data_IF_838354493960
#
_entry.id   IF_838354493960
#
_cell.length_a   1.000
_cell.length_b   1.000
_cell.length_c   1.000
_cell.angle_alpha   90.00
_cell.angle_beta   90.00
_cell.angle_gamma   90.00
#
_symmetry.space_group_name_H-M   'P 1'
#
loop_
_entity.id
_entity.type
_entity.pdbx_description
1 polymer ?
#
# COMPACT_ATOMS: atom_id res chain seq x y z
N UNK A 1 21.77 9.98 -8.01
CA UNK A 1 21.33 8.48 -7.49
C UNK A 1 20.23 8.49 -8.48
N UNK A 2 19.74 7.22 -9.23
CA UNK A 2 19.20 6.37 -9.30
C UNK A 2 18.45 5.66 -8.62
N UNK A 3 16.71 5.89 -8.10
CA UNK A 3 16.00 5.57 -7.33
C UNK A 3 15.02 4.25 -7.77
N UNK A 4 15.11 3.87 -8.89
CA UNK A 4 14.55 3.11 -9.65
C UNK A 4 15.12 1.46 -9.01
N UNK A 5 14.17 0.83 -8.84
CA UNK A 5 14.72 -0.80 -8.62
C UNK A 5 14.25 -1.84 -9.51
N UNK A 6 14.87 -2.92 -9.64
CA UNK A 6 14.83 -4.08 -10.07
C UNK A 6 13.47 -4.84 -10.47
N UNK A 7 12.95 -5.11 -10.85
CA UNK A 7 11.65 -5.83 -10.87
C UNK A 7 11.86 -7.53 -11.40
N UNK A 8 11.49 -8.04 -10.01
CA UNK A 8 11.91 -9.51 -10.72
C UNK A 8 11.65 -10.54 -11.67
N UNK A 9 10.42 -10.04 -12.27
CA UNK A 9 9.60 -10.06 -13.45
C UNK A 9 9.41 -8.84 -14.58
N UNK A 10 9.27 -9.07 -15.73
CA UNK A 10 8.87 -8.14 -16.91
C UNK A 10 7.57 -7.80 -16.77
N UNK A 11 6.79 -8.78 -16.44
CA UNK A 11 5.18 -9.05 -16.28
C UNK A 11 4.60 -7.69 -15.22
N UNK A 12 5.52 -7.62 -13.81
CA UNK A 12 5.13 -6.67 -12.96
C UNK A 12 4.80 -5.03 -13.33
N UNK A 13 5.61 -4.61 -14.27
CA UNK A 13 5.26 -3.78 -14.79
C UNK A 13 3.91 -3.40 -15.16
N UNK A 14 3.82 -4.42 -16.39
CA UNK A 14 2.04 -4.55 -16.92
C UNK A 14 0.81 -4.70 -16.24
N UNK A 15 1.42 -5.69 -15.33
CA UNK A 15 0.28 -5.67 -14.27
C UNK A 15 0.01 -4.60 -13.48
N UNK A 16 0.97 -3.83 -13.00
CA UNK A 16 0.73 -2.46 -12.38
C UNK A 16 0.37 -1.06 -13.52
N UNK A 17 0.70 -1.26 -14.68
CA UNK A 17 0.33 -0.19 -15.57
C UNK A 17 -1.35 -0.45 -15.50
N UNK A 18 -1.87 -1.50 -16.22
CA UNK A 18 -3.19 -1.82 -16.04
C UNK A 18 -3.88 -1.51 -14.33
N UNK A 19 -3.69 -1.79 -13.61
CA UNK A 19 -3.64 -1.11 -11.88
C UNK A 19 -3.70 0.12 -11.84
N UNK A 20 -3.17 0.96 -12.85
CA UNK A 20 -2.85 2.54 -12.80
C UNK A 20 -3.92 3.26 -13.48
N UNK A 21 -4.79 2.61 -13.95
CA UNK A 21 -6.44 2.98 -14.45
C UNK A 21 -7.27 3.78 -13.49
N UNK A 22 -6.84 3.07 -12.27
CA UNK A 22 -8.07 3.50 -10.86
C UNK A 22 -6.97 5.50 -10.55
N UNK A 23 -5.70 5.53 -11.42
CA UNK A 23 -5.39 6.96 -11.00
C UNK A 23 -6.65 7.84 -12.01
N UNK A 24 -7.47 7.37 -13.10
CA UNK A 24 -8.58 8.14 -13.37
C UNK A 24 -9.72 7.88 -12.82
N UNK A 25 -9.54 7.71 -11.73
CA UNK A 25 -11.11 7.31 -10.94
C UNK A 25 -10.65 8.08 -9.90
N UNK A 26 -10.02 9.65 -9.87
CA UNK A 26 -9.57 10.16 -8.78
C UNK A 26 -8.62 10.13 -7.97
N UNK A 27 -7.79 8.93 -7.77
CA UNK A 27 -6.45 9.11 -7.28
C UNK A 27 -5.57 10.02 -7.56
N UNK A 28 -4.84 10.50 -6.30
CA UNK A 28 -3.59 11.56 -6.75
C UNK A 28 -2.51 10.39 -6.92
N UNK A 29 -1.46 11.27 -7.58
CA UNK A 29 0.31 10.33 -7.51
C UNK A 29 1.01 11.51 -6.58
N UNK A 30 0.79 10.76 -5.24
CA UNK A 30 2.00 11.88 -4.96
C UNK A 30 3.40 12.35 -4.98
N UNK A 31 4.18 10.61 -5.36
CA UNK A 31 5.49 10.63 -6.07
C UNK A 31 5.72 9.47 -6.96
N UNK A 32 6.83 9.86 -7.45
CA UNK A 32 7.27 8.35 -8.69
C UNK A 32 6.56 9.00 -9.92
N UNK A 33 7.06 8.29 -11.10
CA UNK A 33 6.10 8.72 -12.92
C UNK A 33 6.18 7.40 -13.11
N UNK A 34 5.03 6.87 -13.07
CA UNK A 34 4.42 5.25 -13.75
C UNK A 34 5.17 5.44 -15.52
N UNK A 35 4.73 6.82 -15.97
CA UNK A 35 5.07 7.05 -17.62
C UNK A 35 6.86 7.59 -17.73
N UNK A 36 7.43 7.29 -17.13
CA UNK A 36 8.68 8.52 -17.23
C UNK A 36 9.29 7.39 -18.10
N UNK A 37 9.98 7.81 -19.57
CA UNK A 37 10.50 7.28 -20.55
C UNK A 37 11.86 6.50 -20.40
N UNK A 38 12.56 6.65 -18.74
CA UNK A 38 13.57 6.47 -18.75
C UNK A 38 13.15 4.83 -17.34
N UNK A 39 12.29 4.46 -17.48
CA UNK A 39 11.80 2.64 -17.03
C UNK A 39 12.10 2.20 -17.86
N UNK A 40 12.95 0.73 -17.81
CA UNK A 40 13.02 -0.18 -18.58
C UNK A 40 11.72 -1.38 -18.27
N UNK A 41 11.58 -2.09 -18.95
CA UNK A 41 10.79 -3.45 -18.61
C UNK A 41 11.09 -3.68 -17.48
N UNK A 42 12.22 -4.10 -16.95
CA UNK A 42 12.43 -4.22 -15.94
C UNK A 42 12.97 -3.98 -15.17
N UNK A 43 12.32 -2.44 -15.01
CA UNK A 43 12.91 -1.40 -14.26
C UNK A 43 11.34 -0.71 -13.59
N UNK A 44 11.51 0.28 -12.56
CA UNK A 44 10.38 1.07 -12.27
C UNK A 44 10.72 2.19 -10.90
N UNK A 45 10.55 3.28 -10.98
CA UNK A 45 10.31 4.33 -9.97
C UNK A 45 9.37 3.53 -8.94
N UNK A 46 9.80 3.75 -8.02
CA UNK A 46 8.93 3.99 -6.58
C UNK A 46 7.77 4.97 -6.27
N UNK A 47 6.63 4.36 -6.63
CA UNK A 47 5.19 5.40 -6.90
C UNK A 47 4.31 4.82 -5.25
N UNK A 48 3.86 6.56 -5.03
CA UNK A 48 3.05 6.04 -3.57
C UNK A 48 1.57 7.18 -4.40
N UNK A 49 0.93 6.59 -4.34
CA UNK A 49 -0.57 7.06 -4.86
C UNK A 49 -1.63 7.09 -3.38
N UNK A 50 -2.33 8.32 -3.41
CA UNK A 50 -3.28 8.42 -2.31
C UNK A 50 -4.89 8.95 -2.81
N UNK A 51 -5.66 8.72 -2.05
CA UNK A 51 -7.05 8.43 -2.45
C UNK A 51 -7.56 7.57 -2.83
N UNK A 52 -7.01 6.67 -2.61
CA UNK A 52 -7.36 4.86 -2.36
C UNK A 52 -8.24 4.65 -2.39
N UNK A 53 -9.85 4.14 -2.77
CA UNK A 53 -10.78 3.47 -2.40
C UNK A 53 -10.54 2.33 -1.84
N UNK A 54 -11.86 1.38 -1.71
CA UNK A 54 -11.76 -0.18 -1.16
C UNK A 54 -12.69 -0.57 -2.42
N UNK A 55 -13.09 0.19 -3.24
CA UNK A 55 -14.18 -0.34 -4.70
C UNK A 55 -12.41 -0.43 -5.79
N UNK A 56 -11.39 0.12 -5.66
CA UNK A 56 -10.25 -0.07 -6.33
C UNK A 56 -9.34 -1.41 -6.80
N UNK A 57 -8.97 -1.66 -7.21
CA UNK A 57 -8.50 -3.19 -7.83
C UNK A 57 -7.23 -2.65 -6.90
N UNK A 58 -6.51 -1.77 -7.25
CA UNK A 58 -5.44 -1.39 -6.49
C UNK A 58 -5.14 -0.88 -4.81
N UNK A 59 -6.47 -1.35 -4.16
CA UNK A 59 -7.03 -1.50 -2.89
C UNK A 59 -6.91 -2.84 -2.27
N UNK A 60 -7.43 -3.84 -3.90
CA UNK A 60 -7.82 -5.22 -3.19
C UNK A 60 -6.65 -6.18 -3.69
N UNK A 61 -5.79 -5.76 -4.65
CA UNK A 61 -5.15 -6.64 -5.36
C UNK A 61 -3.39 -6.29 -4.90
N UNK A 62 -2.55 -6.99 -4.68
CA UNK A 62 -1.11 -6.74 -4.37
C UNK A 62 -0.81 -6.70 -5.56
N UNK A 63 0.19 -5.45 -5.81
CA UNK A 63 1.28 -5.23 -6.80
C UNK A 63 2.22 -5.32 -7.28
N UNK A 64 2.85 -6.29 -6.58
CA UNK A 64 4.56 -6.65 -6.68
C UNK A 64 5.30 -6.23 -6.92
N UNK A 65 5.07 -4.34 -7.15
CA UNK A 65 5.77 -3.64 -7.14
C UNK A 65 5.87 -2.69 -5.94
N UNK A 66 7.60 -1.34 -6.94
CA UNK A 66 7.95 -0.49 -5.33
C UNK A 66 6.40 0.57 -5.50
N UNK A 67 5.47 -0.16 -5.33
CA UNK A 67 4.18 0.93 -4.93
C UNK A 67 3.71 1.08 -3.88
N UNK A 68 3.17 2.17 -3.17
CA UNK A 68 2.31 1.98 -1.82
C UNK A 68 0.69 2.68 -1.85
N UNK A 69 0.16 2.34 -1.27
CA UNK A 69 -1.22 2.89 -1.53
C UNK A 69 -1.10 3.53 0.09
N UNK A 70 -1.90 4.91 0.00
CA UNK A 70 -1.97 5.80 1.07
C UNK A 70 -3.84 5.97 1.24
N UNK A 71 -4.24 5.14 2.21
CA UNK A 71 -5.31 5.48 2.50
C UNK A 71 -5.47 6.01 4.08
N UNK A 72 -6.63 7.30 4.04
CA UNK A 72 -6.20 8.00 5.07
C UNK A 72 -7.69 7.41 6.11
N UNK A 73 -7.51 7.75 7.36
CA UNK A 73 -8.53 7.17 8.48
C UNK A 73 -8.65 8.16 9.51
N UNK A 74 -9.80 8.15 9.86
CA UNK A 74 -10.14 9.31 10.75
C UNK A 74 -10.58 8.12 12.37
N UNK A 75 -10.99 7.34 12.42
CA UNK A 75 -11.17 6.60 13.67
C UNK A 75 -10.07 5.06 13.59
N UNK A 76 -10.20 4.70 14.70
CA UNK A 76 -9.74 3.16 15.16
C UNK A 76 -10.78 2.43 14.43
N UNK A 77 -11.65 2.31 14.66
CA UNK A 77 -12.85 1.25 13.47
C UNK A 77 -12.57 1.46 12.10
N UNK A 78 -11.87 2.38 11.42
CA UNK A 78 -11.59 2.75 10.26
C UNK A 78 -10.09 1.49 9.99
N UNK A 79 -9.35 1.74 10.94
CA UNK A 79 -7.97 0.80 11.09
C UNK A 79 -8.55 -0.83 10.80
N UNK A 80 -9.35 -1.04 11.58
CA UNK A 80 -9.79 -2.89 11.44
C UNK A 80 -10.76 -3.12 10.27
N UNK A 81 -11.57 -2.22 9.73
CA UNK A 81 -12.53 -2.06 8.72
C UNK A 81 -11.39 -2.06 7.24
N UNK A 82 -10.34 -1.58 7.44
CA UNK A 82 -9.45 -1.66 6.25
C UNK A 82 -8.46 -3.22 6.52
N UNK A 83 -7.79 -2.87 7.42
CA UNK A 83 -6.36 -4.22 7.40
C UNK A 83 -7.87 -5.27 7.79
N UNK A 84 -8.83 -5.66 8.29
CA UNK A 84 -9.56 -6.73 7.85
C UNK A 84 -10.68 -6.85 7.21
N UNK A 85 -10.58 -5.97 6.09
CA UNK A 85 -11.67 -6.19 5.06
C UNK A 85 -10.85 -6.39 3.62
N UNK A 86 -9.65 -7.61 4.02
CA UNK A 86 -8.93 -7.36 2.90
C UNK A 86 -8.58 -9.15 2.53
N UNK A 87 -8.55 -9.68 1.35
CA UNK A 87 -8.78 -11.12 1.58
C UNK A 87 -7.20 -11.67 1.93
N UNK A 88 -6.12 -10.71 2.55
CA UNK A 88 -5.31 -10.60 2.03
C UNK A 88 -4.73 -10.78 3.94
N UNK A 89 -4.14 -11.54 4.87
CA UNK A 89 -3.85 -10.66 5.61
C UNK A 89 -2.32 -11.20 6.46
N UNK A 90 -0.56 -11.30 5.02
CA UNK A 90 0.13 -11.87 5.50
C UNK A 90 0.76 -11.06 7.04
N UNK A 91 0.98 -9.61 7.38
CA UNK A 91 1.25 -8.68 8.40
C UNK A 91 1.08 -7.30 8.19
N UNK A 92 0.42 -7.12 9.68
CA UNK A 92 0.60 -5.51 9.63
C UNK A 92 1.26 -5.09 10.55
N UNK A 93 1.23 -3.48 10.90
CA UNK A 93 2.01 -3.03 11.74
C UNK A 93 1.29 -1.36 12.11
N UNK A 94 0.90 -1.48 13.56
CA UNK A 94 0.51 -0.08 14.23
C UNK A 94 1.26 0.79 15.07
N UNK A 95 1.47 2.09 14.54
CA UNK A 95 2.54 2.99 15.45
C UNK A 95 1.42 3.76 15.72
N UNK A 96 1.77 3.43 17.03
CA UNK A 96 0.96 4.91 18.12
C UNK A 96 1.88 5.43 19.55
N UNK A 97 1.57 6.72 20.02
CA UNK A 97 2.43 6.83 21.28
C UNK A 97 1.57 6.26 22.74
N UNK A 98 0.29 6.04 21.76
CA UNK A 98 -0.79 5.40 23.62
C UNK A 98 -0.45 3.84 23.29
N UNK A 99 0.45 2.87 23.94
CA UNK A 99 0.48 1.58 23.96
C UNK A 99 -0.63 0.57 24.46
N UNK A 100 -1.97 1.54 25.31
CA UNK A 100 -3.06 0.86 25.29
C UNK A 100 -4.00 0.97 24.16
N UNK A 101 -3.79 2.18 23.34
CA UNK A 101 -4.20 1.52 21.94
C UNK A 101 -3.68 0.83 20.81
N UNK A 102 -2.82 0.89 21.03
CA UNK A 102 -1.75 0.17 19.96
C UNK A 102 -1.98 -1.37 20.31
N UNK A 103 -1.91 -1.61 21.75
CA UNK A 103 -2.29 -3.21 21.94
C UNK A 103 -3.60 -3.87 21.94
N UNK A 104 -4.77 -2.77 22.14
CA UNK A 104 -6.05 -3.22 21.59
C UNK A 104 -6.05 -3.37 19.96
N UNK A 105 -5.84 -2.81 19.26
CA UNK A 105 -5.90 -2.44 17.81
C UNK A 105 -5.32 -3.92 17.33
N UNK A 106 -3.80 -4.27 17.81
CA UNK A 106 -2.86 -5.78 17.24
C UNK A 106 -3.78 -7.06 18.30
N UNK A 107 -4.97 -6.75 18.72
CA UNK A 107 -5.62 -7.88 19.17
C UNK A 107 -6.80 -7.87 18.08
N UNK A 108 -7.14 -6.93 17.77
CA UNK A 108 -8.29 -7.04 16.74
C UNK A 108 -8.14 -7.58 15.17
N UNK A 109 -6.70 -6.72 14.91
CA UNK A 109 -6.09 -7.38 13.37
C UNK A 109 -5.99 -8.58 13.25
N UNK A 110 -6.59 -9.12 11.79
CA UNK A 110 -7.19 -10.42 11.63
C UNK A 110 -5.64 -10.91 10.72
N UNK A 111 -4.43 -10.97 11.01
CA UNK A 111 -3.10 -11.48 10.63
C UNK A 111 -2.61 -12.67 10.88
N UNK A 112 -1.47 -12.65 9.99
CA UNK A 112 -0.41 -14.15 10.60
C UNK A 112 0.55 -13.16 11.54
N UNK A 113 1.25 -11.88 11.00
CA UNK A 113 2.15 -11.29 12.15
C UNK A 113 1.82 -10.14 12.56
N UNK A 114 1.20 -9.82 13.73
CA UNK A 114 1.17 -8.18 13.92
C UNK A 114 2.50 -7.40 14.64
N UNK A 115 2.97 -6.25 14.42
CA UNK A 115 3.88 -5.88 15.23
C UNK A 115 3.43 -4.33 15.53
N UNK A 116 3.03 -4.65 17.03
CA UNK A 116 2.77 -2.68 17.39
C UNK A 116 4.22 -2.36 17.85
N UNK A 117 4.56 -1.01 17.33
CA UNK A 117 5.65 0.13 17.70
C UNK A 117 5.18 1.13 18.33
N UNK A 118 5.29 1.50 20.04
CA UNK A 118 4.76 2.12 20.31
C UNK A 118 6.22 2.75 21.15
N UNK A 119 6.16 4.20 20.45
CA UNK A 119 7.40 5.31 21.22
C UNK A 119 7.01 5.87 22.21
N UNK A 120 8.25 5.12 22.81
CA UNK A 120 8.16 5.33 25.05
C UNK A 120 9.15 6.32 24.57
#
# INVERSE_FOLDING_TARGET
MSTERILVHKNIRTEFEKKLDALAKGTSLLYGDAATEKSTKTRMRPVIISGVKSDMEIYQTESFGPTVSLIEIETGEDTLRIDNGTEYGLSSATFTKDLRRGLRIAKEIETGVERDQAKL
#
